data_IF_746120017965
#
_entry.id   IF_746120017965
#
_cell.length_a   1.000
_cell.length_b   1.000
_cell.length_c   1.000
_cell.angle_alpha   90.00
_cell.angle_beta   90.00
_cell.angle_gamma   90.00
#
_symmetry.space_group_name_H-M   'P 1'
#
loop_
_entity.id
_entity.type
_entity.pdbx_description
1 polymer ?
#
# COMPACT_ATOMS: atom_id res chain seq x y z
N UNK A 1 12.94 0.76 0.94
CA UNK A 1 12.36 1.90 2.09
C UNK A 1 11.32 1.76 1.78
N UNK A 2 10.33 1.69 2.98
CA UNK A 2 9.07 1.12 3.23
C UNK A 2 8.54 2.80 3.17
N UNK A 3 8.45 3.02 2.02
CA UNK A 3 7.63 4.67 1.97
C UNK A 3 6.31 4.58 2.60
N UNK A 4 5.92 5.16 4.28
CA UNK A 4 4.49 5.15 4.61
C UNK A 4 4.11 6.34 4.72
N UNK A 5 2.92 6.52 5.34
CA UNK A 5 2.71 7.82 6.03
C UNK A 5 3.41 8.50 7.28
N UNK A 6 4.40 7.84 7.49
CA UNK A 6 5.10 8.19 9.07
C UNK A 6 6.49 8.70 8.36
N UNK A 7 7.16 8.12 7.08
CA UNK A 7 7.89 8.85 6.58
C UNK A 7 7.53 10.04 5.73
N UNK A 8 6.56 9.82 4.75
CA UNK A 8 5.75 11.40 4.83
C UNK A 8 5.71 12.73 5.81
N UNK A 9 5.60 12.28 7.02
CA UNK A 9 4.95 13.34 8.45
C UNK A 9 6.47 13.53 8.94
N UNK A 10 7.84 13.07 8.77
CA UNK A 10 8.82 13.59 9.72
C UNK A 10 9.37 14.80 8.99
N UNK A 11 9.10 15.47 8.48
CA UNK A 11 9.36 16.60 7.20
C UNK A 11 9.01 18.37 7.42
N UNK A 12 8.76 18.64 8.79
CA UNK A 12 8.18 19.65 9.64
C UNK A 12 8.11 21.39 9.02
N UNK A 13 8.07 21.18 7.65
CA UNK A 13 7.91 22.65 6.98
C UNK A 13 6.67 22.94 5.86
N UNK A 14 5.95 21.99 5.65
CA UNK A 14 4.93 22.99 4.20
C UNK A 14 3.74 22.26 4.71
N UNK A 15 2.93 23.16 4.47
CA UNK A 15 1.68 22.87 4.61
C UNK A 15 1.10 21.87 3.30
N UNK A 16 0.64 20.83 3.87
CA UNK A 16 -0.08 19.98 2.69
C UNK A 16 0.55 18.81 1.89
N UNK A 17 2.02 18.44 3.06
CA UNK A 17 3.22 17.44 2.49
C UNK A 17 2.25 15.79 2.38
N UNK A 18 1.27 15.37 2.53
CA UNK A 18 0.94 14.55 2.20
C UNK A 18 -0.02 14.01 1.14
N UNK A 19 -0.54 15.50 0.45
CA UNK A 19 -1.23 15.91 -0.57
C UNK A 19 0.50 15.70 -1.95
N UNK A 20 1.24 16.71 -1.31
CA UNK A 20 2.20 16.69 -2.86
C UNK A 20 3.27 15.82 -2.61
N UNK A 21 3.62 14.94 -1.67
CA UNK A 21 3.87 13.51 -1.81
C UNK A 21 3.33 12.50 -2.65
N UNK A 22 2.00 12.62 -2.53
CA UNK A 22 0.79 11.50 -3.56
C UNK A 22 0.66 12.22 -4.68
N UNK A 23 1.30 13.52 -5.22
CA UNK A 23 0.82 14.24 -6.53
C UNK A 23 2.65 13.52 -6.83
N UNK A 24 3.43 13.80 -6.16
CA UNK A 24 4.84 13.22 -6.70
C UNK A 24 4.26 11.81 -6.73
N UNK A 25 3.82 11.07 -6.50
CA UNK A 25 3.52 9.46 -6.59
C UNK A 25 2.76 9.27 -7.73
N UNK A 26 1.79 9.86 -7.99
CA UNK A 26 1.22 9.62 -9.28
C UNK A 26 1.68 10.53 -10.06
N UNK A 27 2.55 11.66 -9.92
CA UNK A 27 3.40 11.93 -11.99
C UNK A 27 4.55 10.64 -12.17
N UNK A 28 5.10 10.33 -11.06
CA UNK A 28 6.12 9.51 -11.59
C UNK A 28 5.55 8.24 -11.67
N UNK A 29 4.40 7.64 -11.08
CA UNK A 29 3.37 6.59 -12.05
C UNK A 29 2.95 6.70 -12.98
N UNK A 30 2.78 8.03 -13.72
CA UNK A 30 2.05 8.12 -14.74
C UNK A 30 3.64 8.58 -16.37
N UNK A 31 4.33 8.69 -15.65
CA UNK A 31 5.38 9.18 -16.30
C UNK A 31 6.16 7.69 -16.77
N UNK A 32 6.29 6.17 -15.50
CA UNK A 32 7.04 5.03 -15.83
C UNK A 32 6.03 4.45 -16.50
N UNK A 33 4.92 4.88 -16.80
CA UNK A 33 3.82 3.75 -17.18
C UNK A 33 3.64 4.46 -18.87
N UNK A 34 3.94 5.64 -19.04
CA UNK A 34 3.95 6.35 -20.46
C UNK A 34 5.60 5.24 -20.97
N UNK A 35 6.28 5.65 -20.30
CA UNK A 35 8.10 4.94 -20.59
C UNK A 35 7.57 3.52 -21.02
N UNK A 36 6.90 3.00 -20.26
CA UNK A 36 6.68 1.29 -20.62
C UNK A 36 7.51 0.76 -19.06
N UNK A 37 8.27 1.64 -18.15
CA UNK A 37 8.78 1.22 -17.00
C UNK A 37 8.05 0.34 -16.40
N UNK A 38 7.35 -1.05 -16.69
CA UNK A 38 6.32 -1.73 -16.14
C UNK A 38 7.04 -1.92 -14.54
N UNK A 39 8.19 -2.51 -14.28
CA UNK A 39 8.16 -2.66 -12.87
C UNK A 39 8.61 -1.55 -11.34
N UNK A 40 8.42 -0.48 -12.41
CA UNK A 40 8.64 0.77 -11.30
C UNK A 40 7.09 1.24 -10.99
N UNK A 41 6.30 1.40 -12.23
CA UNK A 41 5.26 1.55 -11.83
C UNK A 41 3.84 0.64 -11.60
N UNK A 42 4.65 -0.81 -11.37
CA UNK A 42 3.88 -2.03 -10.51
C UNK A 42 3.93 -1.14 -8.74
N UNK A 43 5.39 -1.23 -8.60
CA UNK A 43 5.84 -1.07 -7.32
C UNK A 43 5.06 0.69 -6.81
N UNK A 44 5.37 1.98 -7.38
CA UNK A 44 4.74 3.02 -7.40
C UNK A 44 2.66 2.47 -6.99
N UNK A 45 2.28 1.92 -8.21
CA UNK A 45 1.12 1.33 -7.58
C UNK A 45 0.81 0.50 -6.57
N UNK A 46 1.47 -0.07 -5.74
CA UNK A 46 2.05 -1.10 -4.98
C UNK A 46 2.17 0.28 -3.66
N UNK A 47 2.73 1.42 -4.01
CA UNK A 47 3.27 2.51 -2.70
C UNK A 47 1.64 3.06 -2.20
N UNK A 48 1.33 3.72 -3.71
CA UNK A 48 0.19 4.51 -3.39
C UNK A 48 -0.89 3.52 -2.42
N UNK A 49 -1.21 1.99 -3.01
CA UNK A 49 -2.45 1.41 -2.25
C UNK A 49 -2.04 1.11 -1.19
N UNK A 50 -1.00 1.16 -0.56
CA UNK A 50 -0.05 1.40 0.80
C UNK A 50 -0.92 2.45 1.31
N UNK A 51 -0.70 3.34 0.96
CA UNK A 51 -0.91 4.91 1.77
C UNK A 51 -2.57 4.94 1.73
N UNK A 52 -3.03 4.63 0.53
CA UNK A 52 -4.78 4.48 0.97
C UNK A 52 -5.27 3.63 2.08
N UNK A 53 -4.74 2.50 2.20
CA UNK A 53 -4.91 1.65 3.38
C UNK A 53 -4.13 2.24 4.67
N UNK A 54 -3.41 2.47 4.67
CA UNK A 54 -3.25 3.91 5.66
C UNK A 54 -3.62 4.53 5.89
N UNK A 55 -4.58 5.23 5.75
CA UNK A 55 -5.52 6.32 5.57
C UNK A 55 -6.29 5.29 6.35
N UNK A 56 -7.20 4.49 5.30
CA UNK A 56 -8.19 3.38 6.00
C UNK A 56 -8.12 3.62 7.85
N UNK A 57 -7.08 3.21 7.63
CA UNK A 57 -6.73 2.36 9.25
C UNK A 57 -6.62 3.25 9.51
N UNK A 58 -6.27 4.80 9.64
CA UNK A 58 -6.04 6.06 10.66
C UNK A 58 -4.66 5.76 11.17
N UNK A 59 -3.81 5.09 10.26
CA UNK A 59 -2.32 5.16 10.60
C UNK A 59 -1.79 5.61 10.24
N UNK A 60 -0.55 6.58 10.97
CA UNK A 60 0.33 8.04 10.52
C UNK A 60 0.50 8.62 11.52
N UNK A 61 1.26 9.81 11.19
CA UNK A 61 1.87 10.49 12.53
C UNK A 61 0.35 11.06 13.31
N UNK A 62 0.21 10.58 14.11
CA UNK A 62 -1.15 11.01 15.48
C UNK A 62 -0.85 12.66 15.78
N UNK A 63 0.18 13.07 15.69
CA UNK A 63 0.43 14.78 15.89
C UNK A 63 -1.30 15.67 15.50
N UNK A 64 -1.39 16.61 16.25
CA UNK A 64 -2.88 17.27 15.79
C UNK A 64 -2.28 18.29 15.08
N UNK A 65 -0.88 18.75 15.04
CA UNK A 65 -0.37 19.24 14.08
C UNK A 65 -0.92 18.91 13.05
N UNK A 66 -0.02 17.18 12.26
CA UNK A 66 -0.11 17.17 11.22
C UNK A 66 -2.05 16.89 10.41
N UNK A 67 -2.53 16.46 11.72
CA UNK A 67 -3.83 16.29 11.61
C UNK A 67 -4.69 17.67 10.74
N UNK A 68 -4.54 19.08 11.03
CA UNK A 68 -4.90 19.78 10.75
C UNK A 68 -4.61 20.18 9.83
N UNK A 69 -3.04 20.24 9.81
CA UNK A 69 -2.66 20.64 8.25
C UNK A 69 -3.22 19.75 6.97
N UNK A 70 -3.32 18.50 6.95
CA UNK A 70 -4.15 17.84 5.99
C UNK A 70 -5.54 17.74 5.99
N UNK A 71 -6.42 18.21 7.15
CA UNK A 71 -7.69 17.82 7.75
C UNK A 71 -8.56 18.09 6.51
N UNK A 72 -8.27 18.74 5.37
CA UNK A 72 -9.27 19.17 4.12
C UNK A 72 -8.59 17.82 2.89
N UNK A 73 -7.53 17.48 3.25
CA UNK A 73 -6.83 16.41 2.26
C UNK A 73 -7.81 14.51 2.51
N UNK A 74 -7.69 14.48 4.12
CA UNK A 74 -8.06 13.26 4.85
C UNK A 74 -9.71 13.50 4.65
N UNK A 75 -10.35 14.63 4.95
CA UNK A 75 -11.56 14.59 4.72
C UNK A 75 -12.36 14.07 3.48
N UNK A 76 -11.26 15.06 2.18
CA UNK A 76 -11.72 14.21 0.35
C UNK A 76 -11.56 13.29 0.29
N UNK A 77 -10.32 12.07 0.93
CA UNK A 77 -10.18 10.72 0.19
C UNK A 77 -10.55 10.19 1.34
N UNK A 78 -10.60 9.62 2.87
CA UNK A 78 -10.96 8.77 3.44
C UNK A 78 -12.43 7.97 3.48
N UNK A 79 -13.88 9.00 2.73
CA UNK A 79 -14.68 8.44 2.47
C UNK A 79 -14.02 6.75 1.13
N UNK A 80 -13.57 7.82 -0.19
CA UNK A 80 -12.59 6.75 -1.00
C UNK A 80 -11.58 6.46 -0.15
N UNK A 81 -10.84 6.13 0.61
CA UNK A 81 -10.21 5.63 1.03
C UNK A 81 -9.62 3.69 0.94
N UNK A 82 -10.59 3.46 0.84
CA UNK A 82 -10.81 1.56 0.81
C UNK A 82 -11.10 1.31 -0.56
N UNK A 83 -11.72 1.94 -1.49
CA UNK A 83 -11.94 1.95 -2.89
C UNK A 83 -10.71 1.94 -4.08
N UNK A 84 -9.67 2.88 -2.99
CA UNK A 84 -8.21 3.80 -3.97
C UNK A 84 -7.48 2.57 -3.75
N UNK A 85 -7.30 1.56 -2.31
CA UNK A 85 -6.65 0.94 -1.96
C UNK A 85 -6.61 -0.01 -2.58
N UNK A 86 -7.66 -0.47 -3.11
CA UNK A 86 -8.29 -2.13 -3.26
C UNK A 86 -7.67 -1.59 -5.26
N UNK A 87 -8.13 -0.68 -6.03
CA UNK A 87 -7.62 -0.21 -6.98
C UNK A 87 -6.36 -0.19 -7.74
N UNK A 88 -5.33 0.40 -6.55
CA UNK A 88 -3.74 0.66 -6.87
C UNK A 88 -3.27 -0.82 -6.74
N UNK A 89 -3.59 -1.47 -5.41
CA UNK A 89 -3.12 -2.75 -5.57
C UNK A 89 -3.20 -3.69 -6.04
N UNK A 90 -4.56 -3.96 -7.04
CA UNK A 90 -4.91 -5.23 -7.70
C UNK A 90 -4.21 -4.54 -9.56
N UNK A 91 -3.59 -3.12 -9.70
CA UNK A 91 -2.97 -2.89 -10.21
C UNK A 91 -1.74 -3.47 -10.40
N UNK A 92 -1.08 -3.30 -8.93
CA UNK A 92 0.47 -3.64 -9.21
C UNK A 92 0.39 -5.09 -9.20
N UNK A 93 -0.49 -5.76 -8.43
CA UNK A 93 -0.61 -7.29 -8.46
C UNK A 93 -0.60 -7.93 -9.75
N UNK A 94 -1.59 -7.24 -10.75
CA UNK A 94 -1.93 -7.45 -12.03
C UNK A 94 -0.45 -7.21 -13.21
N UNK A 95 0.25 -6.09 -12.39
CA UNK A 95 1.39 -5.61 -13.29
C UNK A 95 2.86 -6.91 -12.96
N UNK A 96 2.60 -6.80 -11.87
CA UNK A 96 3.11 -7.86 -11.12
C UNK A 96 3.79 -9.43 -11.91
N UNK A 97 2.26 -9.75 -11.67
CA UNK A 97 2.08 -11.09 -12.72
C UNK A 97 2.65 -11.21 -13.49
N UNK A 98 2.30 -10.02 -14.93
CA UNK A 98 2.33 -10.11 -15.80
C UNK A 98 4.10 -9.94 -16.16
N UNK A 99 5.02 -9.44 -15.68
CA UNK A 99 6.62 -9.09 -15.65
C UNK A 99 6.90 -10.04 -14.73
N UNK A 100 6.54 -11.23 -13.99
CA UNK A 100 7.11 -11.97 -12.78
C UNK A 100 7.53 -11.16 -12.01
N UNK A 101 7.63 -10.38 -11.01
CA UNK A 101 7.97 -9.45 -10.26
C UNK A 101 7.94 -9.72 -8.92
N UNK A 102 8.00 -10.69 -7.97
CA UNK A 102 7.88 -11.42 -6.65
C UNK A 102 7.45 -10.65 -6.00
N UNK A 103 8.55 -9.70 -5.43
CA UNK A 103 8.58 -9.11 -4.51
C UNK A 103 7.36 -7.95 -4.36
N UNK A 104 6.96 -7.39 -5.51
CA UNK A 104 6.15 -5.97 -5.37
C UNK A 104 4.53 -6.87 -5.53
N UNK A 105 4.45 -7.97 -6.34
CA UNK A 105 3.25 -8.88 -6.24
C UNK A 105 3.20 -9.51 -4.44
N UNK A 106 3.97 -10.10 -3.85
CA UNK A 106 3.69 -10.49 -2.93
C UNK A 106 3.88 -9.30 -1.32
N UNK A 107 3.83 -8.22 -1.61
CA UNK A 107 3.59 -7.09 -0.42
C UNK A 107 2.34 -6.71 -1.35
N UNK A 108 2.31 -6.58 -2.75
CA UNK A 108 0.53 -6.04 -2.70
C UNK A 108 -0.30 -7.17 -2.18
N UNK A 109 -0.38 -8.47 -2.54
CA UNK A 109 -1.04 -9.50 -1.85
C UNK A 109 -1.29 -9.27 0.02
N UNK A 110 -0.44 -9.15 0.09
CA UNK A 110 -0.40 -8.92 2.01
C UNK A 110 -1.13 -7.71 2.43
N UNK A 111 -0.85 -6.23 1.62
CA UNK A 111 -1.89 -4.88 1.95
C UNK A 111 -3.39 -5.46 0.96
N UNK A 112 -3.46 -6.25 0.39
CA UNK A 112 -4.77 -6.53 -0.19
C UNK A 112 -5.25 -7.57 1.25
N UNK A 113 -4.27 -8.48 1.69
CA UNK A 113 -5.23 -8.92 2.98
C UNK A 113 -5.59 -8.60 3.75
N UNK A 114 -4.54 -7.06 4.20
CA UNK A 114 -5.07 -6.26 5.38
C UNK A 114 -5.76 -5.72 4.80
N UNK A 115 -6.14 -5.03 3.66
CA UNK A 115 -7.32 -4.42 2.97
C UNK A 115 -8.89 -5.13 3.21
N UNK A 116 -8.39 -6.72 3.02
CA UNK A 116 -9.82 -7.42 2.98
C UNK A 116 -10.56 -8.08 4.58
N UNK A 117 -9.36 -8.60 5.29
CA UNK A 117 -9.53 -8.35 6.63
C UNK A 117 -10.44 -6.45 7.18
N UNK A 118 -9.35 -5.80 6.82
CA UNK A 118 -11.08 -4.89 7.24
C UNK A 118 -11.91 -4.50 7.08
N UNK A 119 -12.21 -4.75 5.68
CA UNK A 119 -13.56 -5.12 5.17
C UNK A 119 -14.26 -6.42 5.13
N UNK A 120 -13.97 -7.13 6.17
CA UNK A 120 -14.43 -8.59 7.02
C UNK A 120 -14.73 -9.11 5.66
N UNK A 121 -14.20 -9.42 4.74
CA UNK A 121 -13.67 -10.39 4.20
C UNK A 121 -12.64 -11.30 4.26
N UNK A 122 -12.95 -12.02 4.84
CA UNK A 122 -12.16 -13.07 5.52
C UNK A 122 -11.29 -13.88 4.85
N UNK A 123 -12.32 -14.94 4.00
CA UNK A 123 -11.53 -15.84 2.94
C UNK A 123 -10.94 -15.10 2.09
N UNK A 124 -11.57 -13.54 1.46
CA UNK A 124 -10.28 -12.78 0.52
C UNK A 124 -8.84 -12.95 1.45
N UNK A 125 -8.77 -12.33 2.50
CA UNK A 125 -7.88 -12.05 3.24
C UNK A 125 -6.94 -13.04 3.36
N UNK A 126 -7.37 -14.30 3.85
CA UNK A 126 -6.39 -15.59 3.64
C UNK A 126 -6.07 -16.33 2.05
N UNK A 127 -6.38 -16.04 1.07
CA UNK A 127 -6.63 -16.23 -0.21
C UNK A 127 -5.58 -15.85 -0.19
N UNK A 128 -5.50 -13.94 -0.35
CA UNK A 128 -3.85 -13.27 -0.25
C UNK A 128 -2.64 -13.52 0.48
N UNK A 129 -3.20 -13.67 1.45
CA UNK A 129 -1.92 -13.84 2.25
C UNK A 129 -0.97 -14.90 2.34
N UNK A 130 -2.21 -16.39 2.10
CA UNK A 130 -1.60 -17.31 1.69
C UNK A 130 -0.98 -17.40 0.44
N UNK A 131 -1.19 -16.67 -0.78
CA UNK A 131 -0.48 -16.49 -1.58
C UNK A 131 0.62 -15.70 -1.56
N UNK A 132 0.78 -14.51 -0.35
CA UNK A 132 2.15 -14.02 -0.42
C UNK A 132 3.05 -14.66 0.27
N UNK A 133 2.66 -15.83 1.28
CA UNK A 133 3.31 -17.08 2.09
C UNK A 133 4.48 -17.63 1.29
N UNK A 134 3.81 -17.68 -0.07
CA UNK A 134 4.07 -19.16 -0.81
C UNK A 134 5.21 -18.17 -1.57
N UNK A 135 5.02 -17.00 -1.98
CA UNK A 135 6.41 -15.99 -2.82
C UNK A 135 7.46 -15.97 -2.15
N UNK A 136 6.53 -15.51 -0.29
CA UNK A 136 8.39 -15.21 0.16
C UNK A 136 9.09 -16.23 0.46
N UNK A 137 8.62 -17.66 0.83
CA UNK A 137 9.07 -19.09 1.26
C UNK A 137 9.79 -19.22 0.17
N UNK A 138 9.32 -18.94 -1.86
CA UNK A 138 10.33 -18.69 -2.42
C UNK A 138 11.57 -18.52 -2.61
N UNK A 139 11.16 -16.74 -2.74
CA UNK A 139 12.38 -15.49 -2.32
C UNK A 139 12.79 -15.71 -1.22
N UNK A 140 12.97 -16.69 -0.04
CA UNK A 140 13.95 -16.41 0.81
C UNK A 140 13.78 -15.34 1.43
N UNK A 141 12.27 -14.52 1.68
CA UNK A 141 12.10 -13.04 2.47
C UNK A 141 11.77 -13.22 3.80
N UNK A 142 12.64 -14.06 4.67
CA UNK A 142 12.22 -14.21 6.02
C UNK A 142 11.53 -13.13 7.16
N UNK A 143 12.10 -12.06 6.91
CA UNK A 143 10.99 -10.83 7.48
C UNK A 143 9.56 -11.18 7.22
N UNK A 144 9.35 -10.94 6.08
CA UNK A 144 8.17 -10.86 5.42
C UNK A 144 7.42 -12.07 5.80
N UNK A 145 7.90 -13.14 5.23
CA UNK A 145 7.40 -14.32 5.62
C UNK A 145 6.75 -14.56 7.17
N UNK A 146 7.68 -13.71 7.82
CA UNK A 146 7.41 -14.10 9.78
C UNK A 146 6.13 -13.26 9.68
N UNK A 147 5.98 -12.20 9.30
CA UNK A 147 4.63 -10.87 9.20
C UNK A 147 3.75 -11.59 8.51
N UNK A 148 3.80 -12.27 7.02
CA UNK A 148 2.34 -12.98 6.20
C UNK A 148 1.98 -14.00 7.40
N UNK A 149 3.00 -14.88 8.38
CA UNK A 149 2.01 -15.77 9.22
C UNK A 149 1.68 -15.39 10.36
N UNK A 150 1.96 -14.16 10.88
CA UNK A 150 1.43 -13.93 11.98
C UNK A 150 0.32 -13.00 11.87
N UNK A 151 0.00 -12.57 10.08
CA UNK A 151 -0.54 -11.90 9.78
C UNK A 151 -2.22 -12.97 9.54
N UNK A 152 -1.89 -14.40 9.25
CA UNK A 152 -2.63 -14.99 8.76
C UNK A 152 -3.26 -15.69 10.03
N UNK A 153 -2.44 -15.99 10.92
CA UNK A 153 -2.79 -16.64 12.33
C UNK A 153 -4.49 -15.76 13.04
N UNK A 154 -3.64 -14.22 13.07
CA UNK A 154 -4.89 -13.44 13.10
C UNK A 154 -6.46 -13.38 12.84
N UNK A 155 -6.48 -13.76 11.48
CA UNK A 155 -7.62 -14.18 10.68
C UNK A 155 -8.16 -15.09 11.45
N UNK A 156 -8.12 -16.12 12.26
CA UNK A 156 -8.90 -17.02 12.89
C UNK A 156 -9.16 -16.62 14.18
#
# INVERSE_FOLDING_TARGET
ENVTLSSLGDNSTSKGQLCDGLKMLEDGMREHKKEGRKSLYAVLEGVLGKVYLQILQGEGPKSLSFMLKNIGFLAKNIPFAAKKAEEHLNKSMKVSREIGANSPLALALMDLGALYSEKKRLGKAQECISEAIQIFEQCGAEVYLKQAKEALESLQ
#
